data_IF_030423428557
#
_entry.id   IF_030423428557
#
_cell.length_a   1.000
_cell.length_b   1.000
_cell.length_c   1.000
_cell.angle_alpha   90.00
_cell.angle_beta   90.00
_cell.angle_gamma   90.00
#
_symmetry.space_group_name_H-M   'P 1'
#
loop_
_entity.id
_entity.type
_entity.pdbx_description
1 polymer ?
#
# COMPACT_ATOMS: atom_id res chain seq x y z
N UNK A 1 -13.24 3.90 22.99
CA UNK A 1 -12.59 5.39 22.10
C UNK A 1 -12.49 4.85 20.86
N UNK A 2 -13.47 5.36 20.27
CA UNK A 2 -12.86 5.64 18.57
C UNK A 2 -11.79 6.30 18.16
N UNK A 3 -11.14 5.74 18.19
CA UNK A 3 -9.88 6.55 17.63
C UNK A 3 -9.37 6.52 15.62
N UNK A 4 -9.06 7.55 15.25
CA UNK A 4 -8.95 7.55 13.69
C UNK A 4 -7.51 7.52 13.47
N UNK A 5 -7.36 6.78 13.00
CA UNK A 5 -5.81 6.19 12.09
C UNK A 5 -5.76 6.08 10.49
N UNK A 6 -4.40 6.34 10.26
CA UNK A 6 -3.83 6.49 9.04
C UNK A 6 -3.18 5.52 8.58
N UNK A 7 -3.07 4.72 7.91
CA UNK A 7 -2.30 3.67 7.41
C UNK A 7 -1.38 4.23 6.22
N UNK A 8 -0.30 3.87 6.29
CA UNK A 8 0.77 4.65 4.82
C UNK A 8 0.94 3.14 4.79
N UNK A 9 1.08 2.51 3.44
CA UNK A 9 1.00 1.13 2.54
C UNK A 9 2.16 1.75 1.66
N UNK A 10 3.24 1.25 1.74
CA UNK A 10 4.44 1.31 0.36
C UNK A 10 4.00 0.49 -0.66
N UNK A 11 4.00 1.35 -1.20
CA UNK A 11 3.76 0.58 -2.79
C UNK A 11 4.51 -0.57 -3.43
N UNK A 12 6.15 -0.42 -2.46
CA UNK A 12 7.18 -1.39 -3.09
C UNK A 12 7.25 -2.77 -1.61
N UNK A 13 5.61 -2.55 -0.87
CA UNK A 13 5.63 -3.84 -0.20
C UNK A 13 4.43 -4.55 -0.74
N UNK A 14 3.71 -4.37 -1.98
CA UNK A 14 2.63 -4.62 -2.57
C UNK A 14 2.73 -5.10 -3.88
N UNK A 15 4.28 -5.39 -4.11
CA UNK A 15 5.02 -5.73 -5.35
C UNK A 15 6.45 -4.93 -5.57
N UNK A 16 7.13 -6.21 -6.02
CA UNK A 16 8.77 -5.35 -6.82
C UNK A 16 8.42 -5.10 -8.59
N UNK A 17 9.59 -5.06 -9.14
CA UNK A 17 9.94 -4.83 -10.43
C UNK A 17 9.39 -6.21 -10.80
N UNK A 18 9.79 -7.57 -10.13
CA UNK A 18 9.31 -8.58 -10.88
C UNK A 18 7.79 -9.12 -10.72
N UNK A 19 7.18 -8.41 -9.97
CA UNK A 19 5.76 -8.94 -10.12
C UNK A 19 5.10 -7.11 -9.62
N UNK A 20 4.04 -6.87 -10.12
CA UNK A 20 3.57 -5.82 -9.65
C UNK A 20 2.41 -5.73 -8.49
N UNK A 21 2.16 -7.04 -8.15
CA UNK A 21 0.70 -7.12 -6.66
C UNK A 21 1.86 -9.10 -6.23
N UNK A 22 1.89 -8.45 -4.90
CA UNK A 22 2.06 -9.69 -4.40
C UNK A 22 0.58 -9.73 -3.53
N UNK A 23 0.15 -10.61 -4.03
CA UNK A 23 -1.63 -11.18 -3.34
C UNK A 23 -1.45 -11.59 -1.78
N UNK A 24 -0.20 -12.25 -1.54
CA UNK A 24 -0.09 -12.98 -0.11
C UNK A 24 0.04 -11.44 1.12
N UNK A 25 0.86 -10.32 0.23
CA UNK A 25 1.16 -9.43 1.31
C UNK A 25 -0.23 -8.26 1.15
N UNK A 26 -1.34 -8.03 -0.08
CA UNK A 26 -2.03 -7.70 0.13
C UNK A 26 -3.37 -8.11 1.06
N UNK A 27 -3.35 -9.50 1.15
CA UNK A 27 -3.75 -10.46 2.20
C UNK A 27 -3.81 -10.04 3.52
N UNK A 28 -2.77 -9.76 3.76
CA UNK A 28 -2.02 -9.55 4.84
C UNK A 28 -2.37 -8.34 5.61
N UNK A 29 -2.09 -7.44 4.75
CA UNK A 29 -2.66 -5.82 5.00
C UNK A 29 -4.17 -5.83 5.28
N UNK A 30 -5.07 -6.24 4.61
CA UNK A 30 -6.04 -6.64 4.32
C UNK A 30 -6.66 -7.13 5.88
N UNK A 31 -6.07 -8.39 6.45
CA UNK A 31 -6.50 -8.72 8.08
C UNK A 31 -6.19 -7.87 8.83
N UNK A 32 -5.09 -6.92 9.05
CA UNK A 32 -4.95 -5.97 10.00
C UNK A 32 -5.60 -4.59 9.75
N UNK A 33 -6.40 -4.32 8.56
CA UNK A 33 -7.12 -3.11 8.12
C UNK A 33 -8.46 -3.97 9.08
N UNK A 34 -9.00 -5.09 8.59
CA UNK A 34 -9.99 -5.68 9.00
C UNK A 34 -9.98 -5.65 10.99
N UNK A 35 -8.96 -6.28 11.48
CA UNK A 35 -8.87 -6.29 12.82
C UNK A 35 -9.03 -4.98 13.31
N UNK A 36 -8.54 -4.02 13.32
CA UNK A 36 -8.89 -2.33 13.24
C UNK A 36 -10.20 -1.96 13.40
N UNK A 37 -10.57 -2.24 12.19
CA UNK A 37 -12.03 -2.10 12.09
C UNK A 37 -13.15 -2.74 13.19
N UNK A 38 -12.82 -3.87 13.29
CA UNK A 38 -13.38 -4.61 14.64
C UNK A 38 -12.85 -3.91 15.93
N UNK A 39 -11.57 -4.46 15.88
CA UNK A 39 -11.54 -3.08 17.12
C UNK A 39 -12.25 -1.73 17.79
N UNK A 40 -12.99 -1.26 16.06
CA UNK A 40 -14.24 0.04 16.59
C UNK A 40 -13.08 1.68 16.16
N UNK A 41 -12.22 1.25 15.62
CA UNK A 41 -11.24 2.01 15.07
C UNK A 41 -11.48 2.80 13.50
N UNK A 42 -11.34 3.93 13.81
CA UNK A 42 -11.93 4.57 11.98
C UNK A 42 -10.57 4.60 10.95
N UNK A 43 -10.33 3.69 9.92
CA UNK A 43 -9.34 3.75 9.48
C UNK A 43 -9.33 4.55 8.16
N UNK A 44 -8.10 5.14 7.61
CA UNK A 44 -7.88 5.67 5.80
C UNK A 44 -6.61 4.63 5.69
N UNK A 45 -6.49 4.79 4.28
CA UNK A 45 -5.76 3.77 4.05
C UNK A 45 -4.37 4.92 3.06
N UNK A 46 -3.10 5.22 2.98
CA UNK A 46 -2.58 5.71 1.86
C UNK A 46 -1.68 5.03 1.36
N UNK A 47 -2.15 4.71 -0.03
CA UNK A 47 -1.68 3.96 -0.84
C UNK A 47 -0.39 4.36 -1.45
N UNK A 48 0.77 4.06 -1.80
CA UNK A 48 2.12 4.14 -2.58
C UNK A 48 1.82 3.29 -3.86
N UNK A 49 1.84 4.38 -4.67
CA UNK A 49 2.01 3.12 -6.41
C UNK A 49 3.62 2.99 -6.79
N UNK A 50 4.31 3.09 -5.70
CA UNK A 50 6.21 2.34 -6.37
C UNK A 50 6.28 1.38 -7.39
N UNK A 51 5.15 0.47 -6.73
CA UNK A 51 5.62 -1.27 -7.46
C UNK A 51 4.56 -0.91 -8.88
N UNK A 52 3.75 -0.31 -9.43
CA UNK A 52 3.57 -0.06 -10.76
C UNK A 52 4.40 0.98 -11.69
N UNK A 53 4.46 2.11 -10.93
CA UNK A 53 5.00 3.25 -11.64
C UNK A 53 5.71 4.07 -10.79
N UNK A 54 7.53 4.06 -11.11
CA UNK A 54 8.39 4.81 -10.35
C UNK A 54 8.18 6.66 -11.04
N UNK A 55 8.41 7.63 -10.43
CA UNK A 55 9.18 8.50 -11.33
C UNK A 55 10.58 8.44 -11.97
N UNK A 56 11.50 7.80 -11.09
CA UNK A 56 12.82 7.75 -11.17
C UNK A 56 13.31 6.58 -12.45
N UNK A 57 12.49 5.93 -12.40
CA UNK A 57 12.35 5.07 -14.00
C UNK A 57 11.76 5.78 -15.07
N UNK A 58 10.80 6.49 -14.70
CA UNK A 58 10.11 7.20 -16.39
C UNK A 58 11.04 7.86 -16.66
N UNK A 59 11.66 8.81 -15.51
CA UNK A 59 12.97 9.70 -15.91
C UNK A 59 14.21 9.19 -16.71
N UNK A 60 14.44 7.85 -16.24
CA UNK A 60 15.20 7.35 -16.88
C UNK A 60 15.02 6.36 -18.18
N UNK A 61 14.10 6.36 -18.92
CA UNK A 61 13.13 6.18 -20.11
C UNK A 61 12.72 7.34 -20.75
N UNK A 62 13.17 8.42 -20.31
CA UNK A 62 12.74 9.74 -21.23
C UNK A 62 11.47 10.63 -21.39
N UNK A 63 11.02 9.93 -20.39
CA UNK A 63 9.82 10.91 -19.66
C UNK A 63 9.79 11.78 -18.73
N UNK A 64 10.08 12.67 -19.53
CA UNK A 64 10.31 14.11 -18.76
C UNK A 64 9.28 15.48 -18.98
#
# INVERSE_FOLDING_TARGET
>A
MQQRVMLKISGEQLGSDEYTFDLNYATRVASVVVALQEAGHKVACVMGGGNVVRGSKLHANGFT
#
